data_IF_035043147793
#
_entry.id   IF_035043147793
#
_cell.length_a   1.000
_cell.length_b   1.000
_cell.length_c   1.000
_cell.angle_alpha   90.00
_cell.angle_beta   90.00
_cell.angle_gamma   90.00
#
_symmetry.space_group_name_H-M   'P 1'
#
loop_
_entity.id
_entity.type
_entity.pdbx_description
1 polymer ?
#
# COMPACT_ATOMS: atom_id res chain seq x y z
N UNK A 1 30.25 -15.85 11.11
CA UNK A 1 29.07 -16.16 9.94
C UNK A 1 27.44 -16.04 11.15
N UNK A 2 27.28 -15.27 10.85
CA UNK A 2 25.44 -14.82 11.40
C UNK A 2 24.64 -15.99 10.70
N UNK A 3 23.86 -16.67 11.86
CA UNK A 3 22.73 -17.46 11.56
C UNK A 3 21.85 -17.08 11.73
N UNK A 4 21.12 -17.27 10.65
CA UNK A 4 19.63 -16.54 10.71
C UNK A 4 18.65 -16.67 11.69
N UNK A 5 17.76 -16.45 12.33
CA UNK A 5 16.98 -16.57 13.27
C UNK A 5 15.95 -17.72 12.70
N UNK A 6 16.15 -18.28 11.53
CA UNK A 6 14.99 -19.28 10.92
C UNK A 6 15.86 -20.42 11.43
N UNK A 7 17.63 -20.62 11.76
CA UNK A 7 18.46 -22.07 11.76
C UNK A 7 18.17 -21.88 13.43
N UNK A 8 17.86 -21.04 14.55
CA UNK A 8 17.55 -21.29 15.56
C UNK A 8 16.28 -22.55 16.13
N UNK A 9 14.91 -22.01 15.37
CA UNK A 9 14.27 -22.68 15.55
C UNK A 9 14.24 -24.35 15.08
N UNK A 10 14.89 -24.38 13.63
CA UNK A 10 15.12 -25.62 13.13
C UNK A 10 15.86 -26.60 13.87
N UNK A 11 17.34 -26.26 14.67
CA UNK A 11 18.16 -26.77 15.52
C UNK A 11 17.55 -27.10 16.93
N UNK A 12 16.49 -26.33 18.11
CA UNK A 12 15.64 -26.63 19.08
C UNK A 12 15.04 -27.78 18.33
N UNK A 13 14.17 -28.07 17.10
CA UNK A 13 13.04 -28.67 17.07
C UNK A 13 14.38 -29.89 16.76
N UNK A 14 15.64 -30.46 16.32
CA UNK A 14 16.34 -31.22 15.43
C UNK A 14 17.17 -31.80 17.23
N UNK A 15 17.61 -31.10 18.15
CA UNK A 15 18.51 -31.75 19.30
C UNK A 15 17.28 -32.71 20.08
N UNK A 16 16.28 -32.74 20.31
CA UNK A 16 15.62 -33.43 20.85
C UNK A 16 14.81 -34.52 20.60
N UNK A 17 15.03 -34.73 19.26
CA UNK A 17 14.32 -35.98 18.69
C UNK A 17 15.42 -37.08 17.68
N UNK A 18 16.01 -38.23 19.01
CA UNK A 18 16.07 -39.26 19.20
C UNK A 18 15.95 -40.43 19.97
N UNK A 19 14.67 -40.35 19.97
CA UNK A 19 13.86 -41.41 20.69
C UNK A 19 12.73 -41.38 21.17
N UNK A 20 11.63 -40.23 19.98
CA UNK A 20 9.75 -40.27 20.44
C UNK A 20 9.22 -40.17 18.85
N UNK A 21 8.56 -41.34 18.49
CA UNK A 21 7.52 -41.25 17.75
C UNK A 21 6.04 -40.23 17.59
N UNK A 22 6.21 -39.26 17.13
CA UNK A 22 5.11 -38.09 16.80
C UNK A 22 4.63 -38.34 15.93
N UNK A 23 2.93 -38.41 16.90
CA UNK A 23 1.51 -38.47 15.33
C UNK A 23 1.18 -37.27 15.90
N UNK A 24 1.20 -36.97 14.44
CA UNK A 24 0.70 -34.99 14.38
C UNK A 24 -0.47 -35.37 13.85
N UNK A 25 -1.21 -34.61 14.90
CA UNK A 25 -3.03 -33.71 15.09
C UNK A 25 -3.04 -32.76 14.66
N UNK A 26 -3.59 -31.65 13.90
CA UNK A 26 -3.74 -30.73 13.41
C UNK A 26 -4.59 -29.75 13.87
N UNK A 27 -4.68 -29.15 15.21
CA UNK A 27 -5.64 -28.12 15.13
C UNK A 27 -5.13 -26.87 15.77
N UNK A 28 -5.64 -25.59 15.05
CA UNK A 28 -4.79 -24.55 15.39
C UNK A 28 -5.04 -24.35 16.96
N UNK A 29 -4.15 -24.81 17.88
CA UNK A 29 -3.77 -24.07 18.81
C UNK A 29 -3.78 -25.06 19.62
N UNK A 30 -2.61 -25.70 20.08
CA UNK A 30 -2.97 -26.80 21.13
C UNK A 30 -1.41 -27.27 21.67
N UNK A 31 -0.80 -27.17 23.08
CA UNK A 31 -0.18 -28.48 23.77
C UNK A 31 0.22 -29.49 22.91
N UNK A 32 1.66 -29.59 22.82
CA UNK A 32 1.74 -31.21 22.21
C UNK A 32 1.86 -31.97 23.55
N UNK A 33 1.07 -33.28 23.46
CA UNK A 33 1.18 -34.10 25.02
C UNK A 33 2.66 -34.72 24.88
N UNK A 34 3.01 -34.57 25.83
CA UNK A 34 4.73 -35.46 26.32
C UNK A 34 4.60 -36.06 27.55
N UNK A 35 4.12 -37.44 27.09
CA UNK A 35 4.04 -38.50 28.46
C UNK A 35 5.37 -38.91 28.57
N UNK A 36 6.08 -37.69 29.77
CA UNK A 36 7.03 -38.56 30.47
C UNK A 36 6.89 -39.06 31.92
N UNK A 37 7.12 -40.28 31.86
CA UNK A 37 6.45 -40.93 33.35
C UNK A 37 6.87 -40.44 34.76
N UNK A 38 6.05 -39.75 34.92
CA UNK A 38 6.21 -39.49 36.57
C UNK A 38 5.53 -37.99 36.43
N UNK A 39 4.18 -37.56 37.16
CA UNK A 39 3.14 -36.86 37.96
C UNK A 39 3.24 -35.10 37.26
N UNK A 40 4.17 -34.61 36.44
CA UNK A 40 4.11 -33.55 36.39
C UNK A 40 4.12 -32.93 35.17
N UNK A 41 3.08 -32.09 34.74
CA UNK A 41 2.48 -31.48 32.93
C UNK A 41 3.07 -30.40 33.02
N UNK A 42 4.55 -30.44 32.56
CA UNK A 42 5.16 -29.04 32.04
C UNK A 42 4.27 -28.38 31.03
N UNK A 43 3.49 -27.71 31.12
CA UNK A 43 3.24 -27.30 29.82
C UNK A 43 4.43 -26.47 29.75
N UNK A 44 5.31 -26.39 28.63
CA UNK A 44 6.38 -25.23 27.99
C UNK A 44 5.48 -24.68 27.48
N UNK A 45 5.04 -23.06 28.18
CA UNK A 45 4.62 -21.81 27.61
C UNK A 45 5.75 -21.21 27.08
N UNK A 46 6.20 -22.20 25.46
CA UNK A 46 6.78 -21.09 24.44
C UNK A 46 6.10 -20.30 23.83
N UNK A 47 5.87 -19.12 23.69
CA UNK A 47 5.32 -18.03 23.11
C UNK A 47 6.43 -17.99 22.05
N UNK A 48 6.10 -18.62 20.69
CA UNK A 48 6.50 -18.32 19.58
C UNK A 48 6.78 -16.49 19.36
N UNK A 49 7.67 -16.31 18.95
CA UNK A 49 8.34 -15.11 18.65
C UNK A 49 7.08 -14.38 17.77
N UNK A 50 6.47 -13.43 18.23
CA UNK A 50 5.25 -12.82 17.21
C UNK A 50 6.24 -13.13 15.69
N UNK A 51 5.76 -13.54 14.92
CA UNK A 51 6.32 -13.71 13.26
C UNK A 51 5.31 -12.38 12.80
N UNK A 52 6.26 -11.65 11.87
CA UNK A 52 5.77 -10.19 11.39
C UNK A 52 5.23 -10.95 10.14
N UNK A 53 3.77 -9.80 10.75
CA UNK A 53 2.90 -9.72 9.34
C UNK A 53 3.24 -10.02 7.69
N UNK A 54 2.34 -10.79 7.72
CA UNK A 54 2.37 -11.04 5.87
C UNK A 54 2.15 -10.23 4.97
N UNK A 55 0.77 -9.83 5.57
CA UNK A 55 -0.11 -8.69 4.65
C UNK A 55 -0.72 -8.09 5.76
N UNK A 56 -1.11 -6.63 5.18
CA UNK A 56 -2.01 -6.11 6.47
C UNK A 56 -3.25 -6.58 6.82
N UNK A 57 -4.15 -7.76 5.99
CA UNK A 57 -4.77 -8.14 6.47
C UNK A 57 -4.98 -9.15 7.75
N UNK A 58 -3.65 -9.43 8.21
CA UNK A 58 -3.10 -10.34 9.30
C UNK A 58 -2.77 -9.25 10.66
N UNK A 59 -2.73 -7.98 10.77
CA UNK A 59 -2.73 -6.98 11.77
C UNK A 59 -3.92 -6.94 12.55
N UNK A 60 -3.72 -7.40 13.89
CA UNK A 60 -4.16 -7.04 14.79
C UNK A 60 -4.09 -6.08 15.20
N UNK A 61 -5.24 -4.84 15.33
CA UNK A 61 -4.94 -3.69 16.34
C UNK A 61 -6.30 -2.77 16.34
N UNK A 62 -6.46 -2.79 16.97
CA UNK A 62 -8.22 -1.32 17.57
C UNK A 62 -7.76 -0.31 17.06
N UNK A 63 -6.34 0.63 16.20
CA UNK A 63 -6.45 1.50 15.90
C UNK A 63 -6.56 1.75 14.24
N UNK A 64 -7.43 2.47 13.48
CA UNK A 64 -7.91 2.41 12.30
C UNK A 64 -6.40 2.06 11.31
N UNK A 65 -5.27 2.78 11.99
CA UNK A 65 -4.11 2.79 10.82
C UNK A 65 -2.79 2.71 11.63
N UNK A 66 -1.84 1.70 11.77
CA UNK A 66 -1.16 1.03 11.96
C UNK A 66 0.35 1.22 11.34
N UNK A 67 1.41 1.21 11.67
CA UNK A 67 2.84 0.75 11.47
C UNK A 67 2.72 0.09 11.34
N UNK A 68 3.58 -1.06 10.75
CA UNK A 68 4.18 -2.45 10.69
C UNK A 68 5.27 -2.59 10.19
N UNK A 69 6.27 -3.66 10.44
CA UNK A 69 7.19 -4.34 9.41
C UNK A 69 6.57 -5.42 8.89
N UNK A 70 6.74 -5.66 7.52
CA UNK A 70 6.13 -7.13 7.35
C UNK A 70 7.11 -7.73 6.68
N UNK A 71 6.88 -9.26 6.38
CA UNK A 71 7.62 -10.06 6.43
C UNK A 71 8.63 -9.81 5.38
N UNK A 72 8.49 -9.23 4.74
CA UNK A 72 9.41 -9.12 3.34
C UNK A 72 9.99 -7.64 4.21
N UNK A 73 10.23 -7.11 4.48
CA UNK A 73 10.74 -6.03 5.09
C UNK A 73 10.59 -4.80 4.96
N UNK A 74 9.24 -4.79 4.33
CA UNK A 74 8.62 -3.23 4.10
C UNK A 74 7.69 -2.71 5.51
N UNK A 75 8.62 -1.60 5.72
CA UNK A 75 7.79 -1.11 6.90
C UNK A 75 6.33 -0.16 5.72
N UNK A 76 5.25 -0.56 6.13
CA UNK A 76 3.96 0.10 5.48
C UNK A 76 2.55 0.63 6.83
N UNK A 77 2.04 1.62 6.22
CA UNK A 77 0.83 1.81 7.35
C UNK A 77 -0.18 0.89 6.64
N UNK A 78 -0.74 0.41 7.46
CA UNK A 78 -1.92 -0.75 7.07
C UNK A 78 -3.36 0.25 7.66
N UNK A 79 -4.41 0.14 6.80
CA UNK A 79 -5.40 0.64 7.55
C UNK A 79 -6.09 -1.19 7.51
N UNK A 80 -6.73 -1.29 9.04
CA UNK A 80 -7.23 -2.38 9.77
C UNK A 80 -8.78 -2.47 9.78
N UNK A 81 -9.66 -1.20 9.44
CA UNK A 81 -10.96 -0.98 9.57
C UNK A 81 -11.81 -0.62 8.18
N UNK A 82 -11.01 0.22 6.85
CA UNK A 82 -11.82 0.19 5.90
C UNK A 82 -12.48 -0.79 5.05
N UNK A 83 -13.37 -0.84 4.58
CA UNK A 83 -14.03 -2.31 4.30
C UNK A 83 -13.19 -3.56 4.66
N UNK A 84 -13.69 -3.60 5.69
CA UNK A 84 -13.12 -5.08 6.83
C UNK A 84 -11.22 -5.07 6.42
N UNK A 85 -10.54 -3.62 6.39
CA UNK A 85 -9.49 -3.63 6.56
C UNK A 85 -8.32 -4.44 5.86
N UNK A 86 -7.25 -4.62 6.22
CA UNK A 86 -5.90 -5.19 5.27
C UNK A 86 -5.02 -4.52 4.19
N UNK A 87 -5.60 -3.28 3.58
CA UNK A 87 -4.88 -2.38 3.19
C UNK A 87 -3.45 -1.91 3.51
N UNK A 88 -2.78 -1.55 2.48
CA UNK A 88 -1.26 -1.12 2.22
C UNK A 88 -1.68 0.60 2.07
N UNK A 89 -1.71 1.39 2.97
CA UNK A 89 -1.67 3.09 2.30
C UNK A 89 -0.46 3.48 1.30
N UNK A 90 -0.78 3.90 0.00
CA UNK A 90 0.77 4.14 -0.86
C UNK A 90 0.37 5.35 -0.85
N UNK A 91 -0.36 6.73 0.12
CA UNK A 91 -0.50 7.58 -0.49
C UNK A 91 -1.38 8.38 0.29
N UNK A 92 -1.16 8.99 0.63
CA UNK A 92 -1.93 10.09 1.87
C UNK A 92 -1.63 11.56 1.97
N UNK A 93 -2.66 12.29 1.55
CA UNK A 93 -3.11 13.58 1.96
C UNK A 93 -4.25 14.44 2.82
N UNK A 94 -3.77 14.91 3.62
CA UNK A 94 -4.93 15.43 5.09
C UNK A 94 -4.46 16.66 5.70
N UNK A 95 -2.91 17.36 5.24
CA UNK A 95 -2.36 18.28 5.36
C UNK A 95 -1.74 19.43 4.37
N UNK A 96 -1.22 20.44 4.27
CA UNK A 96 -0.30 21.04 3.64
C UNK A 96 1.16 20.66 4.00
N UNK A 97 1.68 20.01 4.73
CA UNK A 97 2.89 20.06 4.95
C UNK A 97 3.63 19.24 4.42
N UNK A 98 3.49 18.71 4.16
CA UNK A 98 4.32 17.35 2.83
C UNK A 98 4.05 18.29 1.64
N UNK A 99 5.29 18.94 0.82
CA UNK A 99 5.22 19.20 -0.86
C UNK A 99 5.37 17.56 -1.57
N UNK A 100 4.38 18.13 -2.57
CA UNK A 100 4.47 16.57 -3.71
C UNK A 100 4.61 17.21 -4.62
N UNK A 101 4.87 18.17 -5.17
CA UNK A 101 5.83 18.85 -6.22
C UNK A 101 7.36 18.85 -6.19
N UNK A 102 7.44 16.94 -6.59
CA UNK A 102 8.84 16.65 -6.63
C UNK A 102 9.27 15.92 -7.69
N UNK A 103 11.00 15.78 -7.55
CA UNK A 103 11.50 14.96 -8.71
C UNK A 103 11.13 13.25 -9.23
N UNK A 104 11.41 12.83 -10.18
CA UNK A 104 11.23 11.40 -10.33
C UNK A 104 11.90 10.62 -8.89
N UNK A 105 13.00 10.69 -8.83
CA UNK A 105 13.92 10.19 -7.62
C UNK A 105 13.38 10.23 -6.77
N UNK A 106 12.62 11.41 -5.95
CA UNK A 106 12.23 11.31 -5.13
C UNK A 106 10.61 10.32 -4.98
N UNK A 107 10.12 10.64 -6.01
CA UNK A 107 8.52 9.39 -6.29
C UNK A 107 9.25 8.03 -6.22
N UNK A 108 10.50 7.48 -7.17
CA UNK A 108 10.82 6.37 -7.18
C UNK A 108 10.87 5.96 -5.66
N UNK A 109 11.52 6.43 -4.96
CA UNK A 109 11.90 5.65 -3.75
C UNK A 109 10.66 6.19 -1.99
N UNK A 110 9.96 7.27 -2.74
CA UNK A 110 8.92 7.89 -1.66
C UNK A 110 9.84 8.92 -0.82
N UNK A 111 8.60 9.80 -0.13
CA UNK A 111 8.77 10.83 0.44
C UNK A 111 8.11 11.24 1.72
N UNK A 112 7.91 12.02 2.37
CA UNK A 112 6.91 12.33 3.71
C UNK A 112 6.83 11.46 4.65
N UNK A 113 5.77 11.49 5.56
CA UNK A 113 5.99 10.65 6.83
C UNK A 113 4.92 9.77 6.61
N UNK A 114 5.33 8.57 6.97
CA UNK A 114 4.49 7.64 6.82
C UNK A 114 3.09 7.12 8.23
N UNK A 115 3.02 8.24 8.96
CA UNK A 115 1.86 8.82 9.93
C UNK A 115 1.18 10.04 9.63
N UNK A 116 1.65 10.20 8.70
CA UNK A 116 1.03 11.59 8.04
C UNK A 116 0.85 11.87 6.69
N UNK A 117 1.68 13.21 6.34
CA UNK A 117 1.19 12.94 4.55
C UNK A 117 2.64 11.95 3.89
N UNK A 118 1.80 11.56 3.00
CA UNK A 118 3.80 10.58 2.12
C UNK A 118 2.96 10.21 0.76
N UNK A 119 3.91 9.78 -0.13
CA UNK A 119 3.60 8.92 -1.05
C UNK A 119 5.28 7.95 -0.96
N UNK A 120 4.08 6.13 -0.95
CA UNK A 120 5.14 4.95 -0.83
C UNK A 120 6.39 5.04 -1.33
N UNK A 121 6.27 5.43 -2.26
CA UNK A 121 7.39 5.21 -3.54
C UNK A 121 6.90 4.17 -5.25
N UNK A 122 7.74 4.77 -5.87
CA UNK A 122 6.90 3.99 -7.06
C UNK A 122 7.67 2.36 -7.20
N UNK A 123 8.88 2.53 -6.88
CA UNK A 123 9.53 1.36 -6.66
C UNK A 123 8.97 0.06 -6.04
N UNK A 124 8.81 0.75 -4.83
CA UNK A 124 8.06 -0.25 -3.15
C UNK A 124 6.71 -0.51 -3.90
N UNK A 125 5.64 0.22 -4.69
CA UNK A 125 4.54 -0.17 -5.08
C UNK A 125 4.69 -0.79 -6.52
N UNK A 126 5.35 -0.66 -6.98
CA UNK A 126 5.86 -2.13 -8.39
C UNK A 126 6.47 -3.45 -7.66
N UNK A 127 7.10 -3.56 -6.90
CA UNK A 127 7.43 -4.80 -6.34
C UNK A 127 6.29 -5.26 -5.38
N UNK A 128 5.65 -4.82 -4.47
CA UNK A 128 4.76 -5.00 -4.30
C UNK A 128 3.71 -5.80 -4.98
N UNK A 129 2.83 -4.59 -5.98
CA UNK A 129 2.37 -5.52 -7.11
C UNK A 129 2.68 -5.92 -8.35
N UNK A 130 3.99 -6.92 -8.48
CA UNK A 130 4.43 -7.47 -9.28
C UNK A 130 4.36 -9.02 -8.64
N UNK A 131 3.93 -8.69 -7.26
CA UNK A 131 4.50 -10.36 -6.52
C UNK A 131 3.18 -11.06 -6.68
N UNK A 132 2.14 -10.31 -6.77
CA UNK A 132 0.19 -10.97 -6.98
C UNK A 132 -0.61 -9.86 -7.37
N UNK A 133 -1.49 -10.39 -7.07
CA UNK A 133 -2.96 -9.48 -7.67
C UNK A 133 -2.99 -8.48 -6.69
N UNK A 134 -3.53 -7.10 -6.68
CA UNK A 134 -3.65 -6.08 -5.63
C UNK A 134 -5.08 -5.42 -6.53
N UNK A 135 -6.22 -5.39 -5.50
CA UNK A 135 -6.91 -4.08 -5.75
C UNK A 135 -6.24 -2.66 -5.39
N UNK A 136 -7.00 -1.69 -5.47
CA UNK A 136 -6.64 -0.51 -5.56
C UNK A 136 -8.45 0.00 -4.78
N UNK A 137 -7.81 0.66 -3.59
CA UNK A 137 -9.10 1.84 -3.24
C UNK A 137 -8.79 3.08 -3.06
N UNK A 138 -9.27 4.64 -3.41
CA UNK A 138 -9.13 5.38 -3.38
C UNK A 138 -10.37 6.13 -2.40
N UNK A 139 -10.05 7.02 -1.37
CA UNK A 139 -10.40 7.71 -0.34
C UNK A 139 -10.58 9.51 -0.38
N UNK A 140 -11.32 10.04 -1.07
CA UNK A 140 -11.52 11.46 -1.14
C UNK A 140 -12.85 11.74 0.00
N UNK A 141 -12.38 13.09 0.53
CA UNK A 141 -13.26 13.86 0.72
C UNK A 141 -13.18 15.35 0.17
N UNK A 142 -14.57 16.18 -0.17
CA UNK A 142 -14.67 17.06 -0.64
C UNK A 142 -16.17 17.84 -0.38
N UNK A 143 -15.88 18.87 -0.04
CA UNK A 143 -17.00 19.88 0.67
C UNK A 143 -17.75 19.36 1.84
N UNK A 144 -17.15 18.26 2.66
CA UNK A 144 -16.88 17.39 3.29
C UNK A 144 -17.66 16.15 3.03
N UNK A 145 -17.97 15.82 2.37
CA UNK A 145 -18.27 14.44 1.36
C UNK A 145 -17.29 13.91 1.24
N UNK A 146 -17.63 12.14 1.93
CA UNK A 146 -16.84 11.32 1.45
C UNK A 146 -17.50 10.34 0.33
N UNK A 147 -16.14 10.19 -0.35
CA UNK A 147 -16.49 9.44 -1.19
C UNK A 147 -15.14 7.89 -1.57
N UNK A 148 -15.52 7.60 -2.56
CA UNK A 148 -14.44 6.42 -2.63
C UNK A 148 -14.72 5.76 -4.31
N UNK A 149 -13.72 4.91 -4.48
CA UNK A 149 -13.29 4.51 -5.76
C UNK A 149 -12.63 3.34 -5.78
N UNK A 150 -12.93 2.27 -6.32
CA UNK A 150 -11.91 0.87 -6.26
C UNK A 150 -11.96 0.06 -7.08
N UNK A 151 -11.25 -0.33 -7.73
CA UNK A 151 -10.54 -1.03 -9.04
C UNK A 151 -10.10 -2.35 -8.51
N UNK A 152 -10.59 -3.44 -9.37
CA UNK A 152 -10.20 -4.56 -8.66
C UNK A 152 -8.77 -5.07 -9.33
N UNK A 153 -8.22 -4.75 -10.61
CA UNK A 153 -6.89 -4.72 -10.56
C UNK A 153 -6.14 -3.55 -10.49
N UNK A 154 -5.07 -3.48 -10.17
CA UNK A 154 -4.24 -2.35 -9.86
C UNK A 154 -2.11 -2.77 -9.74
N UNK A 155 -1.79 -2.58 -11.20
CA UNK A 155 -0.54 -2.92 -10.91
C UNK A 155 0.59 -1.70 -11.65
N UNK A 156 1.66 -1.15 -10.96
CA UNK A 156 2.34 -0.65 -11.64
C UNK A 156 3.84 -1.76 -12.39
N UNK A 157 4.12 -1.54 -13.30
CA UNK A 157 5.46 -1.37 -14.49
C UNK A 157 6.29 -1.12 -13.83
N UNK A 158 7.70 -1.91 -14.17
CA UNK A 158 9.24 -1.62 -13.58
C UNK A 158 9.29 0.20 -14.24
N UNK A 159 10.60 0.54 -13.42
CA UNK A 159 11.20 1.58 -13.88
C UNK A 159 11.37 1.90 -15.24
N UNK A 160 12.08 0.23 -16.31
CA UNK A 160 11.83 0.54 -17.51
C UNK A 160 10.94 0.92 -18.03
N UNK A 161 9.38 0.66 -18.02
CA UNK A 161 8.15 0.97 -18.46
C UNK A 161 7.31 2.25 -17.74
N UNK A 162 8.72 3.12 -17.18
CA UNK A 162 8.38 4.02 -16.77
C UNK A 162 7.07 4.50 -15.08
N UNK A 163 7.16 2.90 -14.55
CA UNK A 163 5.99 3.08 -13.73
C UNK A 163 4.88 3.31 -14.23
N UNK A 164 4.73 2.53 -15.75
CA UNK A 164 3.23 2.23 -16.05
C UNK A 164 2.28 1.76 -15.65
N UNK A 165 1.03 2.94 -15.39
CA UNK A 165 -0.34 2.17 -14.52
C UNK A 165 -0.94 1.41 -15.05
N UNK A 166 -1.10 0.07 -14.53
CA UNK A 166 -2.01 -1.04 -15.07
C UNK A 166 -3.42 -0.78 -14.28
N UNK A 167 -4.79 -0.66 -14.37
CA UNK A 167 -5.54 -0.73 -13.41
C UNK A 167 -6.85 -0.71 -14.49
N UNK A 168 -7.94 -1.48 -13.88
CA UNK A 168 -9.22 -2.13 -14.11
C UNK A 168 -10.17 -2.28 -13.29
N UNK A 169 -11.43 -2.13 -13.71
CA UNK A 169 -12.94 -2.50 -13.02
C UNK A 169 -13.02 -1.86 -11.63
N UNK A 170 -13.48 -0.60 -12.19
CA UNK A 170 -13.62 0.21 -11.23
C UNK A 170 -15.70 0.15 -10.55
N UNK A 171 -15.60 0.51 -9.40
CA UNK A 171 -16.86 0.68 -8.61
C UNK A 171 -16.54 1.98 -7.84
N UNK A 172 -17.63 2.18 -7.03
CA UNK A 172 -17.34 2.84 -6.02
C UNK A 172 -18.66 4.34 -6.20
N UNK A 173 -18.41 5.23 -4.91
CA UNK A 173 -19.31 6.49 -5.38
C UNK A 173 -18.65 7.47 -5.59
N UNK A 174 -17.23 7.50 -6.19
CA UNK A 174 -16.79 8.75 -6.18
C UNK A 174 -16.96 9.36 -7.97
N UNK A 175 -17.18 8.40 -8.89
CA UNK A 175 -16.80 8.56 -10.27
C UNK A 175 -15.53 7.79 -10.49
N UNK A 176 -15.49 7.69 -11.83
CA UNK A 176 -14.26 7.07 -12.32
C UNK A 176 -13.78 8.24 -13.39
N UNK A 177 -12.72 8.44 -12.51
CA UNK A 177 -11.47 9.40 -12.64
C UNK A 177 -10.12 8.81 -13.00
N UNK A 178 -9.81 7.47 -13.40
CA UNK A 178 -8.65 7.14 -13.29
C UNK A 178 -8.57 6.07 -15.32
N UNK A 179 -8.90 5.49 -14.85
CA UNK A 179 -9.68 4.39 -16.21
C UNK A 179 -9.68 5.11 -17.89
N UNK A 180 -9.57 6.54 -18.00
CA UNK A 180 -9.79 7.31 -19.25
C UNK A 180 -8.50 8.20 -19.77
N UNK A 181 -8.05 8.57 -18.87
CA UNK A 181 -6.84 9.43 -18.73
C UNK A 181 -5.64 8.79 -18.34
N UNK A 182 -5.43 7.65 -17.10
CA UNK A 182 -4.45 7.14 -16.71
C UNK A 182 -4.08 5.95 -16.93
N UNK A 183 -5.16 5.15 -17.50
CA UNK A 183 -4.96 3.33 -17.69
C UNK A 183 -3.90 3.56 -18.52
N UNK A 184 -2.78 2.60 -18.51
CA UNK A 184 -1.59 2.61 -19.61
C UNK A 184 -0.80 3.69 -20.05
N UNK A 185 -1.13 4.82 -18.70
CA UNK A 185 0.06 5.80 -19.25
C UNK A 185 1.44 5.60 -18.09
N UNK A 186 2.25 6.09 -18.43
CA UNK A 186 3.49 6.36 -18.21
C UNK A 186 3.45 7.28 -17.30
N UNK A 187 4.13 7.09 -15.99
CA UNK A 187 4.26 8.22 -14.77
C UNK A 187 5.10 9.53 -15.24
N UNK A 188 5.00 10.84 -14.85
CA UNK A 188 5.26 11.95 -15.25
C UNK A 188 5.75 12.73 -13.87
N UNK A 189 6.97 13.52 -13.84
CA UNK A 189 7.21 14.21 -13.24
C UNK A 189 7.80 15.65 -13.48
N UNK A 190 7.96 16.62 -12.68
CA UNK A 190 8.40 17.90 -13.64
C UNK A 190 9.70 17.96 -14.40
N UNK A 191 10.60 16.60 -13.82
CA UNK A 191 11.84 16.44 -14.05
C UNK A 191 11.77 15.50 -15.10
N UNK A 192 11.11 15.07 -15.51
CA UNK A 192 10.60 13.62 -16.36
C UNK A 192 9.28 13.54 -16.99
N UNK A 193 9.30 14.01 -18.02
CA UNK A 193 7.98 13.80 -19.06
C UNK A 193 8.32 12.21 -19.74
N UNK A 194 6.59 11.74 -19.53
CA UNK A 194 6.50 10.34 -20.43
C UNK A 194 5.17 10.72 -20.40
N UNK A 195 4.39 11.93 -20.86
CA UNK A 195 3.11 12.61 -21.34
C UNK A 195 2.89 12.12 -22.37
N UNK A 196 1.69 12.08 -23.07
CA UNK A 196 0.93 11.95 -24.57
C UNK A 196 0.98 13.52 -24.85
N UNK A 197 1.31 14.36 -23.87
CA UNK A 197 1.16 15.81 -24.41
C UNK A 197 2.13 17.05 -24.85
N UNK A 198 1.74 17.63 -25.75
CA UNK A 198 3.33 18.86 -26.32
C UNK A 198 3.83 19.57 -25.71
N UNK A 199 3.34 19.36 -24.03
CA UNK A 199 3.95 20.00 -22.92
C UNK A 199 3.64 19.31 -21.85
N UNK A 200 4.50 19.22 -21.23
CA UNK A 200 4.71 18.51 -19.51
C UNK A 200 3.54 18.93 -19.33
N UNK A 201 2.91 18.16 -18.61
CA UNK A 201 1.34 18.10 -17.99
C UNK A 201 2.05 17.88 -16.35
N UNK A 202 2.95 17.61 -16.11
CA UNK A 202 3.47 17.75 -14.12
C UNK A 202 4.16 19.27 -14.24
N UNK A 203 4.15 19.75 -15.06
CA UNK A 203 4.84 21.46 -15.03
C UNK A 203 3.46 22.22 -14.81
N UNK A 204 2.44 21.77 -15.94
CA UNK A 204 1.11 22.70 -16.14
C UNK A 204 0.22 22.62 -14.86
N UNK A 205 0.03 21.21 -14.20
CA UNK A 205 -0.91 20.99 -13.31
C UNK A 205 -0.07 20.83 -11.67
N UNK A 206 1.23 21.20 -11.85
CA UNK A 206 1.94 21.23 -10.59
C UNK A 206 1.74 20.19 -9.39
N UNK A 207 2.23 18.68 -10.28
CA UNK A 207 2.10 17.44 -9.48
C UNK A 207 2.58 16.48 -10.06
N UNK A 208 2.70 15.11 -9.79
CA UNK A 208 3.49 14.03 -10.69
C UNK A 208 1.88 12.70 -10.58
N UNK A 209 2.13 12.19 -11.94
CA UNK A 209 1.06 11.50 -12.20
C UNK A 209 0.86 10.47 -13.24
N UNK A 210 0.13 9.56 -13.26
CA UNK A 210 0.25 8.72 -14.65
C UNK A 210 -0.30 9.58 -16.12
N UNK A 211 -0.26 11.03 -15.91
CA UNK A 211 -0.77 11.70 -16.95
C UNK A 211 -0.34 11.27 -18.47
N UNK A 212 -1.63 11.66 -19.31
CA UNK A 212 -1.84 11.21 -21.14
C UNK A 212 -2.20 12.82 -21.67
N UNK A 213 -2.83 13.47 -21.52
CA UNK A 213 -2.81 14.57 -21.99
C UNK A 213 -4.14 15.53 -21.40
N UNK A 214 -4.28 16.06 -20.13
CA UNK A 214 -3.05 15.80 -18.88
C UNK A 214 -4.23 14.64 -18.15
N UNK A 215 -5.06 15.18 -17.79
CA UNK A 215 -5.59 14.35 -16.56
C UNK A 215 -7.21 14.19 -16.50
N UNK A 216 -7.95 13.26 -15.77
CA UNK A 216 -9.04 13.40 -14.93
C UNK A 216 -9.38 13.13 -13.54
N UNK A 217 -7.48 12.77 -13.18
CA UNK A 217 -7.66 13.12 -11.75
C UNK A 217 -5.87 13.63 -11.03
N UNK A 218 -5.83 14.31 -10.02
CA UNK A 218 -4.23 14.70 -9.95
C UNK A 218 -4.19 14.82 -8.52
N UNK A 219 -4.17 13.91 -7.90
CA UNK A 219 -4.38 13.64 -6.46
C UNK A 219 -2.97 14.45 -5.15
N UNK A 220 -1.98 14.11 -6.47
CA UNK A 220 -0.69 14.85 -6.14
C UNK A 220 -0.20 16.28 -6.44
N UNK A 221 -1.59 16.76 -6.71
CA UNK A 221 -1.52 18.24 -7.08
C UNK A 221 -1.42 19.19 -6.10
N UNK A 222 -0.89 20.32 -6.30
CA UNK A 222 -1.02 21.52 -5.23
C UNK A 222 -2.46 21.95 -4.61
N UNK A 223 -1.68 21.36 -2.72
CA UNK A 223 -3.28 21.39 -1.91
C UNK A 223 -3.24 22.93 -2.08
N UNK A 224 -4.81 22.90 -1.62
CA UNK A 224 -5.81 24.16 -1.89
C UNK A 224 -5.56 25.30 -3.38
N UNK A 225 -4.85 24.68 -4.29
CA UNK A 225 -5.00 25.53 -5.54
C UNK A 225 -6.42 25.64 -6.16
N UNK A 226 -6.68 27.10 -6.64
CA UNK A 226 -8.29 27.15 -6.92
C UNK A 226 -7.92 27.26 -8.77
N UNK A 227 -6.05 27.02 -9.10
CA UNK A 227 -6.19 27.56 -10.51
C UNK A 227 -6.83 25.92 -11.03
N UNK A 228 -7.30 26.19 -12.47
CA UNK A 228 -7.72 24.78 -12.76
C UNK A 228 -6.76 23.79 -13.17
N UNK A 229 -7.26 22.56 -12.36
CA UNK A 229 -6.65 21.25 -12.40
C UNK A 229 -5.84 21.22 -11.55
N UNK A 230 -4.90 22.24 -11.20
CA UNK A 230 -3.82 21.79 -10.18
C UNK A 230 -3.65 21.44 -8.65
N UNK A 231 -5.17 21.37 -8.52
CA UNK A 231 -4.97 20.80 -7.05
C UNK A 231 -5.64 19.28 -6.74
N UNK A 232 -5.89 18.68 -5.50
CA UNK A 232 -6.58 17.66 -5.51
C UNK A 232 -7.73 17.02 -6.29
N UNK A 233 -7.39 16.98 -7.84
CA UNK A 233 -8.50 16.49 -8.30
C UNK A 233 -8.86 15.34 -8.69
N UNK A 234 -10.22 15.36 -8.37
CA UNK A 234 -10.99 13.93 -9.00
C UNK A 234 -11.96 14.11 -9.64
N UNK A 235 -12.06 14.15 -11.15
CA UNK A 235 -13.13 15.08 -11.94
C UNK A 235 -14.58 14.56 -11.69
N UNK A 236 -14.89 13.69 -11.40
CA UNK A 236 -16.16 13.23 -11.09
C UNK A 236 -16.53 13.47 -9.81
N UNK A 237 -16.17 13.98 -9.01
CA UNK A 237 -16.21 14.74 -7.51
C UNK A 237 -16.12 15.85 -7.60
N UNK A 238 -15.15 16.69 -8.26
CA UNK A 238 -14.17 17.84 -8.07
C UNK A 238 -14.67 18.66 -9.09
N UNK A 239 -14.57 18.08 -10.38
CA UNK A 239 -14.24 19.28 -11.65
C UNK A 239 -12.88 19.22 -11.42
N UNK A 240 -12.43 20.39 -11.82
CA UNK A 240 -11.15 20.80 -12.40
C UNK A 240 -10.79 22.51 -11.20
N UNK A 241 -11.96 22.58 -10.76
CA UNK A 241 -11.81 24.12 -10.05
C UNK A 241 -11.75 24.25 -8.17
N UNK A 242 -12.62 22.41 -8.02
CA UNK A 242 -12.87 22.27 -6.64
C UNK A 242 -11.11 21.40 -6.28
N UNK A 243 -10.65 21.31 -4.77
CA UNK A 243 -10.34 20.66 -4.57
C UNK A 243 -10.76 19.65 -3.47
N UNK A 244 -10.23 18.32 -3.48
CA UNK A 244 -10.14 17.30 -2.27
C UNK A 244 -9.62 17.96 -0.96
N UNK A 245 -10.51 17.90 0.17
CA UNK A 245 -9.65 18.44 1.49
C UNK A 245 -9.29 17.51 1.92
N UNK A 246 -9.33 16.00 1.61
CA UNK A 246 -8.46 14.79 1.82
C UNK A 246 -8.44 13.20 0.78
N UNK A 247 -7.26 12.95 0.81
CA UNK A 247 -6.72 11.88 -0.62
C UNK A 247 -5.89 11.02 -0.06
N UNK A 248 -6.91 9.49 0.05
CA UNK A 248 -5.76 8.42 0.34
C UNK A 248 -5.48 7.13 -0.37
N UNK A 249 -4.58 6.81 -0.95
CA UNK A 249 -4.77 5.79 -2.02
C UNK A 249 -4.10 4.83 -1.65
N UNK A 250 -4.40 3.05 -1.45
CA UNK A 250 -4.40 1.99 -0.70
C UNK A 250 -4.52 0.59 -1.82
N UNK A 251 -3.89 -0.28 -1.35
CA UNK A 251 -3.78 -1.54 -2.20
C UNK A 251 -4.14 -3.14 -1.12
N UNK A 252 -4.81 -3.72 -1.49
CA UNK A 252 -4.90 -4.70 -0.66
C UNK A 252 -4.96 -5.86 -2.13
N UNK A 253 -4.08 -6.95 -1.40
CA UNK A 253 -3.68 -8.17 -2.21
C UNK A 253 -5.38 -8.83 -2.76
N UNK A 254 -5.51 -9.68 -4.07
CA UNK A 254 -6.54 -10.68 -3.85
C UNK A 254 -5.89 -12.01 -4.11
N UNK A 255 -6.89 -12.91 -3.30
CA UNK A 255 -6.41 -14.11 -3.26
C UNK A 255 -6.38 -14.46 -1.69
#
# INVERSE_FOLDING_TARGET
>A
MSFSNFSRCLLLAITLISSVSLSYASTSGGCGDLNVAGNQQLCLNLKCPDLPPRVCKDVKSNEPRTVVTLADGYEVLCDTQTDGGGWIVIQRRVTQDVDFYRKWVDYKYGFGNITGNFWFGNEKIHQLTSQRRYQLRVDLTVNGTQYHATYSSFRLLGERENYQLQVEGYSGSAGDSLLSQHKNSAFSTFDKDNDQYDKNCAVEYHGAWWYRACHSSNLNGLWGSRKYGESLTWYSSTGFYISATSSEMKIRPIG
#
